data_IF_515128527263
#
_entry.id   IF_515128527263
#
_cell.length_a   1.000
_cell.length_b   1.000
_cell.length_c   1.000
_cell.angle_alpha   90.00
_cell.angle_beta   90.00
_cell.angle_gamma   90.00
#
_symmetry.space_group_name_H-M   'P 1'
#
loop_
_entity.id
_entity.type
_entity.pdbx_description
1 polymer ?
#
# COMPACT_ATOMS: atom_id res chain seq x y z
N UNK A 1 2.71 1.73 -3.02
CA UNK A 1 2.67 3.12 -3.33
C UNK A 1 2.67 2.96 -1.59
N UNK A 2 3.59 3.86 -1.74
CA UNK A 2 4.66 4.30 -0.22
C UNK A 2 4.90 5.25 0.04
N UNK A 3 5.55 5.64 1.09
CA UNK A 3 6.12 6.63 0.98
C UNK A 3 7.59 7.05 0.53
N UNK A 4 8.53 7.86 0.28
CA UNK A 4 9.90 7.27 -0.20
C UNK A 4 11.05 6.85 0.51
N UNK A 5 11.05 7.05 1.34
CA UNK A 5 11.62 6.37 2.91
C UNK A 5 11.44 4.86 3.59
N UNK A 6 10.14 4.48 2.66
CA UNK A 6 10.29 3.20 2.96
C UNK A 6 11.14 2.07 2.50
N UNK A 7 11.76 1.54 3.04
CA UNK A 7 12.44 0.44 2.68
C UNK A 7 11.83 -0.99 2.50
N UNK A 8 10.52 -1.26 3.54
CA UNK A 8 9.86 -2.05 3.61
C UNK A 8 8.49 -2.47 2.93
N UNK A 9 8.41 -2.67 1.59
CA UNK A 9 7.08 -2.53 0.53
C UNK A 9 6.67 -3.96 1.19
N UNK A 10 5.36 -3.92 1.58
CA UNK A 10 4.40 -4.69 1.89
C UNK A 10 3.33 -5.25 1.29
N UNK A 11 3.10 -4.27 0.04
CA UNK A 11 1.91 -4.05 -0.81
C UNK A 11 2.10 -3.48 -1.74
N UNK A 12 1.51 -4.46 -2.59
CA UNK A 12 1.39 -4.02 -4.49
C UNK A 12 -0.36 -3.91 -4.65
N UNK A 13 -0.61 -3.57 -6.03
CA UNK A 13 -1.69 -3.53 -6.53
C UNK A 13 -1.37 -3.66 -7.85
N UNK A 14 -2.26 -4.35 -8.64
CA UNK A 14 -2.50 -4.67 -10.26
C UNK A 14 -3.60 -4.35 -10.85
N UNK A 15 -4.32 -4.23 -11.82
CA UNK A 15 -5.49 -4.53 -12.49
C UNK A 15 -5.26 -5.20 -13.95
N UNK A 16 -6.21 -5.75 -14.54
CA UNK A 16 -6.15 -6.14 -15.75
C UNK A 16 -8.31 -6.39 -16.48
N UNK A 17 -8.02 -6.09 -17.40
CA UNK A 17 -9.61 -6.04 -18.19
C UNK A 17 -10.31 -4.90 -18.03
N UNK A 18 -9.42 -3.50 -17.74
CA UNK A 18 -10.27 -2.10 -18.15
C UNK A 18 -10.54 -1.95 -19.50
N UNK A 19 -11.74 -1.41 -19.44
CA UNK A 19 -12.29 -1.50 -20.65
C UNK A 19 -13.22 -2.66 -21.39
N UNK A 20 -13.06 -3.90 -20.84
CA UNK A 20 -13.78 -4.93 -21.38
C UNK A 20 -15.25 -5.73 -20.47
N UNK A 21 -15.54 -4.30 -19.52
CA UNK A 21 -16.77 -4.68 -18.71
C UNK A 21 -16.10 -5.59 -17.47
N UNK A 22 -15.25 -6.04 -17.49
CA UNK A 22 -14.76 -7.17 -16.28
C UNK A 22 -13.40 -6.51 -15.93
N UNK A 23 -13.33 -6.07 -15.03
CA UNK A 23 -11.82 -6.06 -14.48
C UNK A 23 -11.36 -7.38 -13.06
N UNK A 24 -10.25 -7.24 -12.95
CA UNK A 24 -9.39 -7.65 -12.28
C UNK A 24 -8.68 -6.95 -11.46
N UNK A 25 -8.74 -6.90 -10.13
CA UNK A 25 -7.62 -5.70 -9.01
C UNK A 25 -7.04 -7.32 -8.45
N UNK A 26 -5.78 -6.60 -8.77
CA UNK A 26 -4.65 -7.85 -7.36
C UNK A 26 -4.13 -7.12 -6.81
N UNK A 27 -4.55 -7.72 -5.55
CA UNK A 27 -3.85 -7.13 -4.18
C UNK A 27 -2.52 -8.47 -4.07
N UNK A 28 -1.56 -7.76 -3.95
CA UNK A 28 -0.55 -8.43 -3.62
C UNK A 28 0.63 -8.05 -2.45
N UNK A 29 0.66 -9.00 -1.05
CA UNK A 29 1.14 -9.04 0.06
C UNK A 29 2.52 -9.69 -0.25
N UNK A 30 3.56 -8.98 0.33
CA UNK A 30 4.63 -9.33 0.70
C UNK A 30 4.65 -10.98 1.16
N UNK A 31 5.30 -11.93 1.20
CA UNK A 31 5.43 -13.23 1.79
C UNK A 31 6.61 -13.83 2.67
N UNK A 32 6.76 -12.63 3.25
CA UNK A 32 8.17 -13.23 4.05
C UNK A 32 8.09 -14.45 5.11
N UNK A 33 7.21 -15.06 5.24
CA UNK A 33 6.79 -16.11 6.02
C UNK A 33 7.27 -17.45 5.44
N UNK A 34 7.16 -16.95 4.15
CA UNK A 34 7.30 -18.90 2.74
C UNK A 34 8.81 -19.08 3.53
N UNK A 35 9.70 -18.19 3.77
CA UNK A 35 11.56 -18.30 4.15
C UNK A 35 11.52 -18.90 5.57
N UNK A 36 10.32 -18.61 6.39
CA UNK A 36 10.58 -18.59 8.00
C UNK A 36 10.56 -20.00 8.23
N UNK A 37 11.29 -20.88 8.96
CA UNK A 37 10.74 -21.90 9.48
C UNK A 37 10.08 -21.80 11.38
N UNK A 38 8.83 -22.30 11.13
CA UNK A 38 8.04 -22.10 12.46
C UNK A 38 9.90 -22.45 13.56
N UNK A 39 9.59 -22.17 14.56
CA UNK A 39 10.45 -22.29 15.66
C UNK A 39 11.85 -21.74 15.51
N UNK A 40 12.30 -21.76 14.11
CA UNK A 40 13.24 -21.41 14.20
C UNK A 40 13.90 -20.09 14.60
N UNK A 41 15.48 -19.95 14.65
CA UNK A 41 16.13 -18.74 15.15
C UNK A 41 14.94 -17.29 14.70
N UNK A 42 15.15 -16.96 13.18
CA UNK A 42 14.65 -16.33 12.57
C UNK A 42 13.22 -16.08 13.36
N UNK A 43 12.36 -16.40 13.47
CA UNK A 43 11.04 -17.10 14.18
C UNK A 43 10.72 -16.44 15.45
N UNK A 44 11.48 -17.06 16.26
CA UNK A 44 12.24 -16.66 17.49
C UNK A 44 12.14 -15.44 18.14
N UNK A 45 12.78 -14.83 17.40
CA UNK A 45 13.29 -13.11 17.15
C UNK A 45 12.26 -12.47 16.69
N UNK A 46 11.55 -12.91 15.67
CA UNK A 46 10.64 -12.14 15.54
C UNK A 46 9.40 -12.26 16.12
N UNK A 47 9.20 -13.10 16.96
CA UNK A 47 7.45 -13.45 17.89
C UNK A 47 7.93 -12.41 18.96
N UNK A 48 9.37 -12.28 19.08
CA UNK A 48 9.54 -11.33 20.49
C UNK A 48 9.87 -9.92 20.07
N UNK A 49 10.18 -9.71 18.73
CA UNK A 49 9.75 -8.33 18.47
C UNK A 49 8.68 -7.74 18.04
N UNK A 50 7.88 -8.45 17.39
CA UNK A 50 5.90 -8.78 16.86
C UNK A 50 5.89 -7.60 16.08
N UNK A 51 6.76 -6.86 15.71
CA UNK A 51 6.85 -5.36 14.70
C UNK A 51 7.88 -4.75 14.52
N UNK A 52 8.17 -4.15 13.26
CA UNK A 52 9.18 -3.15 13.33
C UNK A 52 8.55 -1.89 13.90
N UNK A 53 9.74 -0.98 14.47
CA UNK A 53 9.62 -0.26 15.82
C UNK A 53 10.60 1.26 14.59
N UNK A 54 9.72 1.78 14.28
CA UNK A 54 10.26 2.96 13.53
C UNK A 54 10.57 4.18 14.53
N UNK A 55 11.95 5.11 14.02
CA UNK A 55 12.47 6.05 14.98
C UNK A 55 12.67 7.36 14.11
N UNK A 56 13.00 8.29 14.55
CA UNK A 56 13.43 9.37 13.51
C UNK A 56 15.15 8.92 13.15
N UNK A 57 15.41 8.41 11.73
CA UNK A 57 16.71 8.35 11.07
C UNK A 57 16.99 6.77 11.39
N UNK A 58 16.29 6.22 12.35
CA UNK A 58 16.73 4.97 12.41
C UNK A 58 15.44 3.44 12.80
N UNK A 59 15.50 2.50 12.48
CA UNK A 59 14.69 1.40 12.76
C UNK A 59 14.89 0.12 13.74
N UNK A 60 14.32 -0.52 14.48
CA UNK A 60 14.67 -1.66 14.90
C UNK A 60 13.07 -2.75 13.67
N UNK A 61 13.64 -3.57 13.10
CA UNK A 61 13.03 -4.49 11.89
C UNK A 61 12.51 -5.72 12.94
N UNK A 62 11.34 -6.09 12.65
CA UNK A 62 10.68 -7.23 12.92
C UNK A 62 11.55 -8.31 12.43
N UNK A 63 12.10 -8.52 11.18
CA UNK A 63 13.19 -9.45 10.72
C UNK A 63 14.26 -8.96 10.08
N UNK A 64 15.06 -9.90 10.32
CA UNK A 64 16.73 -9.54 9.49
C UNK A 64 16.18 -8.94 8.27
N UNK A 65 17.36 -7.88 7.78
CA UNK A 65 17.62 -7.38 6.72
C UNK A 65 17.60 -7.94 5.48
N UNK A 66 18.14 -8.89 5.16
CA UNK A 66 18.26 -10.31 3.73
C UNK A 66 16.96 -10.39 3.72
N UNK A 67 16.22 -10.88 4.98
CA UNK A 67 15.12 -11.04 5.24
C UNK A 67 14.03 -10.28 4.55
N UNK A 68 13.63 -8.85 4.84
CA UNK A 68 13.42 -8.10 4.35
C UNK A 68 13.66 -7.40 2.86
N UNK A 69 14.93 -7.71 2.33
CA UNK A 69 15.14 -7.45 1.32
C UNK A 69 14.68 -8.26 0.27
N UNK A 70 14.90 -9.29 0.70
CA UNK A 70 14.46 -10.86 -0.61
C UNK A 70 12.57 -10.63 -0.53
N UNK A 71 12.31 -10.39 0.26
CA UNK A 71 10.56 -10.44 -0.26
C UNK A 71 9.86 -9.12 -0.10
N UNK A 72 10.62 -7.77 0.27
CA UNK A 72 10.13 -6.42 -0.24
C UNK A 72 9.67 -6.24 -1.54
N UNK A 73 8.70 -5.82 -2.03
CA UNK A 73 7.77 -5.79 -3.38
C UNK A 73 9.21 -4.09 -4.32
N UNK A 74 10.29 -4.75 -4.15
CA UNK A 74 11.01 -3.54 -5.09
C UNK A 74 10.45 -3.60 -6.62
N UNK A 75 10.48 -2.39 -6.94
CA UNK A 75 10.58 -2.18 -8.94
C UNK A 75 11.11 -2.87 -9.35
N UNK A 76 11.06 -3.45 -10.62
CA UNK A 76 12.16 -4.22 -11.15
C UNK A 76 12.50 -5.66 -11.04
N UNK A 77 11.51 -6.40 -9.98
CA UNK A 77 12.03 -7.29 -9.56
C UNK A 77 10.39 -8.19 -9.41
N UNK A 78 10.62 -9.53 -9.71
CA UNK A 78 9.72 -10.32 -9.61
C UNK A 78 9.68 -11.14 -7.72
N UNK A 79 8.88 -11.07 -7.08
CA UNK A 79 8.68 -10.95 -5.69
C UNK A 79 7.87 -11.89 -5.08
N UNK A 80 8.14 -13.24 -3.97
CA UNK A 80 7.20 -13.88 -3.66
C UNK A 80 6.21 -13.03 -2.80
N UNK A 81 4.33 -13.59 -3.23
CA UNK A 81 3.64 -12.62 -2.70
C UNK A 81 2.30 -13.65 -2.72
N UNK A 82 1.53 -13.28 -1.52
CA UNK A 82 0.31 -13.96 -1.44
C UNK A 82 -0.68 -13.02 -2.13
N UNK A 83 -1.17 -13.64 -3.12
CA UNK A 83 -2.22 -12.62 -3.90
C UNK A 83 -3.58 -12.53 -3.69
N UNK A 84 -4.24 -11.71 -3.54
CA UNK A 84 -5.76 -11.71 -3.93
C UNK A 84 -6.28 -10.89 -5.50
N UNK A 85 -7.17 -12.00 -5.82
CA UNK A 85 -7.54 -11.63 -7.21
C UNK A 85 -8.72 -11.66 -6.57
N UNK A 86 -9.16 -10.31 -6.79
CA UNK A 86 -11.19 -9.87 -6.94
C UNK A 86 -11.60 -9.14 -8.14
N UNK A 87 -12.40 -10.43 -8.76
CA UNK A 87 -13.28 -10.01 -10.24
C UNK A 87 -14.00 -9.30 -10.08
N UNK A 88 -14.31 -8.17 -10.90
CA UNK A 88 -15.45 -6.95 -10.63
C UNK A 88 -16.24 -7.20 -11.92
N UNK A 89 -17.47 -6.64 -11.79
CA UNK A 89 -18.03 -5.83 -12.95
C UNK A 89 -17.62 -3.79 -13.06
N UNK A 90 -17.01 -3.65 -14.06
CA UNK A 90 -16.32 -2.94 -14.37
C UNK A 90 -17.54 -1.66 -14.14
N UNK A 91 -18.63 -1.81 -14.67
CA UNK A 91 -19.57 -0.13 -13.88
C UNK A 91 -20.18 -0.50 -12.76
N UNK A 92 -20.24 -1.47 -12.56
CA UNK A 92 -21.18 -1.33 -11.36
C UNK A 92 -20.45 -1.69 -9.94
N UNK A 93 -18.96 -2.06 -9.95
CA UNK A 93 -17.68 -2.54 -9.20
C UNK A 93 -18.37 -3.52 -8.35
N UNK A 94 -19.52 -4.71 -8.91
CA UNK A 94 -19.79 -5.40 -8.06
C UNK A 94 -19.10 -6.77 -7.53
N UNK A 95 -18.04 -7.10 -6.84
CA UNK A 95 -17.62 -8.33 -6.45
C UNK A 95 -18.34 -9.27 -7.17
N UNK A 96 -17.69 -9.53 -8.26
CA UNK A 96 -18.38 -11.56 -9.00
C UNK A 96 -17.29 -12.62 -7.87
N UNK A 97 -15.98 -12.48 -8.20
CA UNK A 97 -15.31 -13.84 -6.92
C UNK A 97 -14.12 -13.26 -6.89
N UNK A 98 -13.75 -14.09 -5.83
CA UNK A 98 -12.27 -13.68 -5.27
C UNK A 98 -11.53 -15.08 -5.43
N UNK A 99 -10.06 -15.05 -5.98
CA UNK A 99 -9.21 -16.21 -5.74
C UNK A 99 -7.87 -15.91 -5.11
N UNK A 100 -7.13 -16.97 -4.19
CA UNK A 100 -6.14 -16.42 -3.37
C UNK A 100 -5.04 -17.24 -4.37
N UNK A 101 -3.73 -16.70 -4.12
CA UNK A 101 -2.61 -17.58 -5.36
C UNK A 101 -1.01 -17.18 -4.42
N UNK A 102 0.03 -18.00 -4.28
CA UNK A 102 1.05 -17.98 -3.95
C UNK A 102 1.86 -17.45 -4.90
N UNK A 103 2.64 -16.82 -5.18
CA UNK A 103 3.15 -16.46 -6.54
C UNK A 103 4.29 -15.73 -6.29
N UNK A 104 4.94 -15.19 -7.68
CA UNK A 104 5.96 -14.24 -7.99
C UNK A 104 5.34 -12.87 -8.74
N UNK A 105 5.63 -12.13 -7.99
CA UNK A 105 4.50 -11.09 -8.70
C UNK A 105 5.59 -9.99 -9.62
N UNK A 106 5.72 -9.48 -10.54
CA UNK A 106 6.69 -8.50 -11.39
C UNK A 106 6.10 -7.41 -10.65
N UNK A 107 7.18 -6.76 -10.23
CA UNK A 107 6.86 -5.01 -9.80
C UNK A 107 7.32 -4.14 -11.22
N UNK A 108 6.56 -3.46 -11.15
CA UNK A 108 6.30 -2.74 -12.36
C UNK A 108 6.73 -1.31 -12.08
N UNK A 109 6.54 -0.37 -10.65
CA UNK A 109 6.84 0.69 -10.22
C UNK A 109 6.39 0.68 -8.63
N UNK A 110 7.03 1.71 -7.99
CA UNK A 110 7.27 2.28 -6.55
C UNK A 110 6.56 3.42 -6.64
N UNK A 111 5.14 3.76 -6.30
CA UNK A 111 4.42 5.15 -6.55
C UNK A 111 4.87 5.82 -5.22
N UNK A 112 5.63 7.17 -5.23
CA UNK A 112 5.60 7.54 -3.99
C UNK A 112 4.27 8.87 -3.50
N UNK A 113 4.11 8.78 -1.99
CA UNK A 113 2.82 10.14 -1.62
C UNK A 113 3.47 11.16 -1.98
N UNK A 114 5.03 11.32 -1.17
CA UNK A 114 5.35 12.66 -1.38
C UNK A 114 5.81 12.97 -2.39
N UNK A 115 5.70 12.73 -3.47
CA UNK A 115 5.94 12.78 -5.24
C UNK A 115 4.59 12.90 -5.91
N UNK A 116 3.86 12.39 -5.12
CA UNK A 116 2.34 12.23 -6.01
C UNK A 116 1.15 13.02 -5.37
N UNK A 117 1.35 13.37 -3.95
CA UNK A 117 -0.06 13.46 -3.40
C UNK A 117 -0.48 14.97 -3.92
N UNK A 118 0.60 15.66 -4.63
CA UNK A 118 0.64 17.25 -5.23
C UNK A 118 -0.42 17.14 -6.51
N UNK A 119 -0.22 15.79 -7.23
CA UNK A 119 -0.58 15.50 -8.53
C UNK A 119 -1.74 14.53 -8.77
N UNK A 120 -1.53 13.63 -8.06
CA UNK A 120 -2.60 12.26 -7.81
C UNK A 120 -3.83 13.17 -7.07
N UNK A 121 -4.64 14.12 -7.04
CA UNK A 121 -5.66 14.92 -6.53
C UNK A 121 -6.66 14.25 -7.40
N UNK A 122 -8.10 14.27 -6.27
CA UNK A 122 -9.04 14.05 -6.59
C UNK A 122 -10.17 14.39 -7.66
N UNK A 123 -9.68 16.16 -8.32
CA UNK A 123 -9.94 16.91 -9.20
C UNK A 123 -9.20 16.08 -10.79
N UNK A 124 -7.95 15.66 -10.76
CA UNK A 124 -7.44 15.09 -11.74
C UNK A 124 -7.56 13.70 -11.91
N UNK A 125 -8.32 12.95 -10.96
CA UNK A 125 -8.94 11.63 -11.41
C UNK A 125 -10.13 11.40 -11.62
N UNK A 126 -10.78 12.61 -11.19
CA UNK A 126 -12.59 12.16 -11.81
C UNK A 126 -12.69 13.23 -13.03
N UNK A 127 -11.78 14.30 -13.29
CA UNK A 127 -11.52 15.05 -14.88
C UNK A 127 -10.93 15.08 -15.81
N UNK A 128 -11.22 14.07 -16.53
CA UNK A 128 -10.33 13.59 -17.96
C UNK A 128 -10.04 14.94 -19.14
N UNK A 129 -10.76 16.07 -18.71
CA UNK A 129 -9.77 17.13 -19.13
C UNK A 129 -9.00 18.22 -18.42
N UNK A 130 -8.88 17.58 -16.83
CA UNK A 130 -7.97 18.71 -15.85
C UNK A 130 -6.38 18.01 -16.30
N UNK A 131 -5.66 19.09 -17.23
CA UNK A 131 -4.38 18.69 -16.72
C UNK A 131 -3.37 19.38 -15.96
N UNK A 132 -2.81 19.36 -15.20
CA UNK A 132 -1.69 19.71 -14.27
C UNK A 132 -1.05 20.26 -14.83
N UNK A 133 -0.48 21.81 -14.65
CA UNK A 133 0.16 22.77 -15.42
C UNK A 133 1.62 22.31 -15.29
N UNK A 134 2.22 21.40 -14.61
CA UNK A 134 3.50 20.35 -13.31
C UNK A 134 3.32 19.13 -14.15
N UNK A 135 3.80 19.18 -15.82
CA UNK A 135 3.65 18.18 -16.49
C UNK A 135 5.32 16.77 -16.42
N UNK A 136 5.89 17.67 -15.48
CA UNK A 136 7.19 16.71 -15.11
C UNK A 136 7.05 15.48 -14.09
N UNK A 137 6.31 15.46 -13.46
CA UNK A 137 5.71 13.83 -12.32
C UNK A 137 4.71 13.76 -13.05
N UNK A 138 4.80 12.78 -14.31
CA UNK A 138 3.46 11.95 -14.46
C UNK A 138 3.89 10.59 -13.71
N UNK A 139 2.59 9.82 -12.93
CA UNK A 139 2.73 8.75 -11.99
C UNK A 139 3.44 7.58 -13.18
N UNK A 140 4.22 6.52 -13.09
CA UNK A 140 4.62 6.21 -13.80
C UNK A 140 3.63 4.97 -14.11
N UNK A 141 2.40 4.24 -13.82
CA UNK A 141 0.66 4.19 -14.43
C UNK A 141 -0.07 5.10 -14.61
N UNK A 142 -0.65 4.71 -15.50
CA UNK A 142 -1.60 5.37 -16.33
C UNK A 142 -2.57 5.74 -15.84
N UNK A 143 -3.61 6.96 -15.59
CA UNK A 143 -4.34 7.96 -14.90
C UNK A 143 -5.34 7.16 -15.04
N UNK A 144 -5.91 6.53 -16.15
CA UNK A 144 -7.07 5.80 -16.35
C UNK A 144 -7.22 4.28 -14.93
N UNK A 145 -6.14 4.11 -14.47
CA UNK A 145 -6.18 2.97 -13.84
C UNK A 145 -5.98 3.39 -12.42
N UNK A 146 -5.22 4.32 -12.03
CA UNK A 146 -5.64 5.11 -10.79
C UNK A 146 -6.98 5.75 -10.58
N UNK A 147 -7.93 6.40 -12.07
CA UNK A 147 -9.19 6.01 -11.86
C UNK A 147 -10.35 5.64 -10.92
N UNK A 148 -9.84 4.33 -11.92
CA UNK A 148 -10.57 3.18 -11.41
C UNK A 148 -10.32 2.46 -10.21
N UNK A 149 -8.98 2.50 -9.74
CA UNK A 149 -9.22 2.14 -8.34
C UNK A 149 -9.23 2.94 -7.21
N UNK A 150 -9.49 4.63 -7.80
CA UNK A 150 -9.92 5.53 -6.16
C UNK A 150 -11.09 5.53 -6.73
N UNK A 151 -12.05 5.14 -7.73
CA UNK A 151 -13.33 5.17 -8.57
C UNK A 151 -13.86 4.24 -7.11
N UNK A 152 -13.38 2.64 -7.21
CA UNK A 152 -13.35 1.66 -6.18
C UNK A 152 -13.50 2.03 -4.93
N UNK A 153 -11.96 2.53 -4.80
CA UNK A 153 -12.36 2.50 -3.10
C UNK A 153 -13.28 3.72 -2.47
N UNK A 154 -13.80 4.39 -3.26
CA UNK A 154 -14.84 5.12 -2.51
C UNK A 154 -15.97 4.67 -2.30
N UNK A 155 -16.14 3.78 -3.20
CA UNK A 155 -17.37 2.67 -3.79
C UNK A 155 -17.51 2.10 -2.00
N UNK A 156 -16.62 1.08 -2.04
CA UNK A 156 -15.90 0.30 -0.68
C UNK A 156 -16.03 0.80 0.56
N UNK A 157 -15.52 2.30 0.40
CA UNK A 157 -15.94 3.04 2.10
C UNK A 157 -17.00 3.03 1.68
N UNK A 158 -17.94 3.81 0.81
CA UNK A 158 -19.52 4.11 1.26
C UNK A 158 -19.90 2.93 1.63
N UNK A 159 -19.92 2.12 1.29
CA UNK A 159 -20.82 0.53 1.48
C UNK A 159 -20.36 0.17 3.03
N UNK A 160 -19.00 0.27 3.42
CA UNK A 160 -18.63 -0.46 4.32
C UNK A 160 -19.28 1.10 5.94
N UNK A 161 -19.44 2.04 5.19
CA UNK A 161 -19.77 3.41 6.21
C UNK A 161 -21.05 2.97 6.78
N UNK A 162 -22.09 2.57 5.38
CA UNK A 162 -23.60 2.85 6.03
C UNK A 162 -23.54 1.12 6.58
N UNK A 163 -22.76 0.19 6.48
CA UNK A 163 -22.78 -0.97 7.17
C UNK A 163 -22.38 -0.62 8.76
N UNK A 164 -21.47 0.34 9.08
CA UNK A 164 -20.83 0.85 10.27
C UNK A 164 -22.00 1.68 11.15
N UNK A 165 -22.66 2.51 10.30
CA UNK A 165 -23.93 3.35 10.56
C UNK A 165 -23.23 4.72 10.87
N UNK A 166 -22.30 5.16 10.68
CA UNK A 166 -20.93 6.56 10.80
C UNK A 166 -20.20 6.70 9.73
N UNK A 167 -20.11 7.95 9.29
CA UNK A 167 -19.09 8.12 8.13
C UNK A 167 -17.42 8.07 8.95
N UNK A 168 -16.26 7.71 8.22
CA UNK A 168 -15.17 7.45 8.96
C UNK A 168 -14.38 8.81 8.68
N UNK A 169 -13.94 9.77 10.04
CA UNK A 169 -13.25 11.02 9.87
C UNK A 169 -11.90 10.71 10.38
N UNK A 170 -11.03 10.82 9.45
CA UNK A 170 -9.49 10.88 9.56
C UNK A 170 -8.82 12.05 10.64
N UNK A 171 -9.56 12.59 11.59
CA UNK A 171 -9.15 13.88 12.09
C UNK A 171 -8.05 13.50 13.02
N UNK A 172 -6.91 12.96 12.79
CA UNK A 172 -5.76 12.85 13.76
C UNK A 172 -4.99 13.67 12.60
N UNK A 173 -3.80 13.89 13.13
CA UNK A 173 -2.81 14.62 12.16
C UNK A 173 -1.46 13.31 12.60
N UNK A 174 -1.28 13.21 11.38
CA UNK A 174 -0.30 11.97 11.04
C UNK A 174 1.37 13.21 11.57
N UNK A 175 2.33 12.47 12.13
CA UNK A 175 3.69 13.37 12.43
C UNK A 175 4.25 12.80 11.78
N UNK A 176 5.37 13.12 11.04
CA UNK A 176 6.65 12.71 10.39
C UNK A 176 7.79 13.50 11.06
N UNK A 177 8.90 12.48 11.53
CA UNK A 177 9.79 12.42 12.23
C UNK A 177 11.22 12.83 11.04
N UNK A 178 12.00 13.69 10.70
CA UNK A 178 12.78 13.69 10.52
C UNK A 178 14.53 14.49 10.84
N UNK A 179 15.37 13.61 10.91
CA UNK A 179 16.92 14.07 10.80
C UNK A 179 17.23 15.02 10.02
N UNK A 180 18.02 16.03 11.12
CA UNK A 180 17.95 17.22 10.06
C UNK A 180 19.81 17.52 9.89
N UNK A 181 20.28 17.16 8.23
CA UNK A 181 21.19 17.16 7.91
C UNK A 181 21.68 15.48 8.22
N UNK A 182 21.19 14.54 8.49
CA UNK A 182 21.61 12.83 8.02
C UNK A 182 21.19 12.81 7.28
N UNK A 183 22.02 12.50 6.00
CA UNK A 183 21.71 11.82 4.48
C UNK A 183 21.85 10.11 4.67
N UNK A 184 20.91 9.43 5.34
CA UNK A 184 21.18 7.83 5.55
C UNK A 184 22.35 7.60 6.58
N UNK A 185 23.36 8.08 6.94
CA UNK A 185 24.42 8.72 8.11
C UNK A 185 23.49 7.45 9.56
N UNK A 186 24.02 6.50 10.08
CA UNK A 186 23.80 6.31 11.59
C UNK A 186 24.02 7.32 12.40
N UNK A 187 22.70 7.84 12.79
CA UNK A 187 21.79 8.76 13.97
C UNK A 187 23.19 8.77 15.40
N UNK A 188 23.80 9.86 15.33
CA UNK A 188 25.01 10.06 16.97
C UNK A 188 24.83 10.66 17.60
N UNK A 189 23.06 10.84 17.80
CA UNK A 189 21.98 11.48 18.92
C UNK A 189 22.45 12.77 19.27
N UNK A 190 22.73 14.03 18.22
CA UNK A 190 22.44 15.46 18.32
C UNK A 190 22.42 16.13 17.43
N UNK A 191 21.30 15.16 16.63
CA UNK A 191 20.77 16.01 15.51
C UNK A 191 19.69 16.21 16.13
N UNK A 192 19.41 17.53 14.58
CA UNK A 192 17.99 18.29 14.84
C UNK A 192 17.05 17.49 14.69
N UNK A 193 15.80 17.13 15.35
CA UNK A 193 14.43 16.52 14.53
C UNK A 193 13.56 17.50 14.03
N UNK A 194 13.19 17.41 12.96
CA UNK A 194 12.20 18.22 12.45
C UNK A 194 11.06 17.24 12.88
N UNK A 195 9.80 17.82 13.26
CA UNK A 195 8.43 17.48 13.68
C UNK A 195 7.84 18.13 12.26
N UNK A 196 7.10 17.54 11.67
CA UNK A 196 5.98 17.48 9.99
C UNK A 196 4.61 17.07 10.07
N UNK A 197 3.55 17.40 10.26
CA UNK A 197 2.75 16.89 10.04
C UNK A 197 2.03 16.89 8.52
N UNK A 198 1.61 15.44 8.50
CA UNK A 198 1.52 15.01 6.80
C UNK A 198 -0.89 15.35 7.22
N UNK A 199 -1.55 15.58 6.44
CA UNK A 199 -2.67 15.09 6.34
C UNK A 199 -2.60 13.84 5.84
N UNK A 200 -3.69 12.93 6.20
CA UNK A 200 -3.84 11.54 5.45
C UNK A 200 -5.03 12.00 4.75
N UNK A 201 -5.12 11.22 3.59
CA UNK A 201 -7.03 10.99 2.71
C UNK A 201 -6.56 11.87 2.14
N UNK A 202 -5.41 11.90 1.26
CA UNK A 202 -4.86 11.80 -0.37
C UNK A 202 -6.12 10.87 -1.24
N UNK A 203 -6.07 10.64 -2.07
CA UNK A 203 -6.42 9.77 -3.27
C UNK A 203 -5.82 8.32 -3.29
N UNK A 204 -4.44 8.23 -3.17
CA UNK A 204 -3.50 7.30 -3.09
C UNK A 204 -3.78 6.76 -2.15
N UNK A 205 -3.65 7.25 -0.30
CA UNK A 205 -4.02 6.32 0.85
C UNK A 205 -5.48 6.08 0.62
N UNK A 206 -6.49 6.37 0.07
CA UNK A 206 -7.56 6.36 -0.04
C UNK A 206 -7.74 4.37 -0.39
N UNK A 207 -6.67 4.62 -1.80
CA UNK A 207 -7.22 3.49 -2.86
C UNK A 207 -6.13 2.15 -1.70
N UNK A 208 -5.16 2.44 -1.09
CA UNK A 208 -3.91 1.44 -0.50
C UNK A 208 -5.11 1.45 0.73
N UNK A 209 -5.66 1.76 1.61
CA UNK A 209 -6.57 1.70 2.75
C UNK A 209 -7.49 0.55 2.60
N UNK A 210 -8.38 1.30 1.11
CA UNK A 210 -9.49 0.09 0.92
C UNK A 210 -8.98 -1.02 0.13
N UNK A 211 -7.94 -1.26 -0.24
CA UNK A 211 -7.92 -2.21 -0.76
C UNK A 211 -7.03 -3.41 0.21
N UNK A 212 -6.65 -2.80 0.93
CA UNK A 212 -6.16 -3.68 2.87
C UNK A 212 -7.26 -3.87 3.72
N UNK A 213 -8.46 -3.62 3.08
CA UNK A 213 -9.25 -3.75 4.21
C UNK A 213 -9.99 -4.48 3.61
N UNK A 214 -10.42 -4.81 2.24
CA UNK A 214 -10.62 -5.59 1.24
C UNK A 214 -10.16 -6.53 1.45
N UNK A 215 -8.56 -6.91 1.04
CA UNK A 215 -7.75 -8.24 1.12
C UNK A 215 -7.91 -8.76 2.46
N UNK A 216 -7.60 -7.87 3.91
CA UNK A 216 -8.16 -8.71 5.46
C UNK A 216 -9.48 -9.31 5.37
N UNK A 217 -10.29 -8.42 4.85
CA UNK A 217 -11.79 -8.82 5.89
C UNK A 217 -12.39 -10.03 4.82
N UNK A 218 -11.68 -10.13 3.57
CA UNK A 218 -12.10 -11.45 2.89
C UNK A 218 -11.38 -12.63 3.01
N UNK A 219 -10.20 -12.25 3.72
CA UNK A 219 -9.03 -13.69 3.93
C UNK A 219 -9.48 -14.02 5.55
N UNK A 220 -10.08 -12.88 6.39
CA UNK A 220 -10.45 -12.86 7.60
C UNK A 220 -11.83 -13.72 7.58
N UNK A 221 -13.16 -13.26 6.43
CA UNK A 221 -13.95 -14.23 5.93
C UNK A 221 -13.54 -15.73 5.78
N UNK A 222 -12.87 -15.75 5.11
CA UNK A 222 -11.89 -17.52 5.12
C UNK A 222 -11.61 -18.15 5.66
N UNK A 223 -10.86 -17.44 6.96
CA UNK A 223 -10.34 -18.09 7.67
C UNK A 223 -11.10 -18.42 8.92
N UNK A 224 -12.20 -17.90 9.15
CA UNK A 224 -12.94 -17.72 10.04
C UNK A 224 -13.99 -18.80 9.60
N UNK A 225 -13.96 -19.67 8.47
CA UNK A 225 -15.53 -20.31 8.14
C UNK A 225 -14.12 -21.78 8.37
N UNK A 226 -12.86 -22.10 8.39
CA UNK A 226 -11.55 -23.13 8.39
C UNK A 226 -12.19 -23.36 10.08
#
# INVERSE_FOLDING_TARGET
IDDSQTTEIDDALSLQGLGSGTVVLGIHIAAPGLALQPGGPVDNVARHRLSTVYMPGYKITMLPDDVVQAYTLAEGRACPAVSLYVTLDEATLEIRSTETKLERVPIAANLRHDQLDGVVTAEWLENPGFEHENTLQRPAIEREQLSFLYRLAKELKARREVVRGKPETFNRPDYNFRLVGNDGAEPVGNEQVEISTRQRGSPLDLIVAEAMILANSTWGSWLGEL
#
